data_IF_279443820302
#
_entry.id   IF_279443820302
#
_cell.length_a   1.000
_cell.length_b   1.000
_cell.length_c   1.000
_cell.angle_alpha   90.00
_cell.angle_beta   90.00
_cell.angle_gamma   90.00
#
_symmetry.space_group_name_H-M   'P 1'
#
loop_
_entity.id
_entity.type
_entity.pdbx_description
1 polymer ?
#
# COMPACT_ATOMS: atom_id res chain seq x y z
N UNK A 1 9.49 11.64 21.08
CA UNK A 1 8.23 12.25 20.78
C UNK A 1 7.08 12.09 21.61
N UNK A 2 6.75 13.22 22.03
CA UNK A 2 5.66 13.22 23.27
C UNK A 2 4.99 13.84 23.09
N UNK A 3 3.59 13.67 22.09
CA UNK A 3 2.69 14.41 21.92
C UNK A 3 1.34 14.22 23.73
N UNK A 4 0.54 15.48 23.44
CA UNK A 4 -0.04 15.44 24.77
C UNK A 4 -1.12 14.57 24.47
N UNK A 5 -1.89 13.56 25.55
CA UNK A 5 -2.59 12.61 25.44
C UNK A 5 -4.13 12.87 24.87
N UNK A 6 -4.62 14.68 24.61
CA UNK A 6 -5.48 15.50 24.51
C UNK A 6 -5.60 15.55 22.97
N UNK A 7 -4.00 14.77 22.06
CA UNK A 7 -4.48 14.37 20.90
C UNK A 7 -4.39 13.20 20.85
N UNK A 8 -4.85 12.25 21.59
CA UNK A 8 -4.80 10.75 21.10
C UNK A 8 -5.91 10.95 19.34
N UNK A 9 -7.18 11.55 19.54
CA UNK A 9 -7.85 11.06 18.85
C UNK A 9 -7.47 11.68 17.32
N UNK A 10 -6.42 12.36 17.63
CA UNK A 10 -5.97 12.84 16.02
C UNK A 10 -4.81 11.93 15.41
N UNK A 11 -3.98 11.56 16.31
CA UNK A 11 -2.63 11.24 16.47
C UNK A 11 -2.97 9.73 15.53
N UNK A 12 -3.99 8.99 16.55
CA UNK A 12 -4.30 7.51 16.21
C UNK A 12 -5.27 7.39 15.01
N UNK A 13 -5.36 8.21 13.88
CA UNK A 13 -5.68 8.59 12.73
C UNK A 13 -4.60 8.77 11.88
N UNK A 14 -3.34 8.83 12.63
CA UNK A 14 -2.17 8.98 11.17
C UNK A 14 -1.45 7.86 11.62
N UNK A 15 -0.45 7.18 10.71
CA UNK A 15 -0.03 6.38 10.59
C UNK A 15 1.41 6.90 11.24
N UNK A 16 2.18 6.16 12.24
CA UNK A 16 3.14 6.20 12.81
C UNK A 16 4.71 6.56 12.31
N UNK A 17 4.81 6.58 10.94
CA UNK A 17 5.69 7.26 10.14
C UNK A 17 5.33 9.18 9.96
N UNK A 18 4.28 9.29 9.75
CA UNK A 18 3.87 10.57 9.55
C UNK A 18 3.87 12.02 11.06
N UNK A 19 3.55 10.73 11.72
CA UNK A 19 3.19 11.68 13.52
C UNK A 19 4.67 11.53 13.82
N UNK A 20 5.74 11.01 13.50
CA UNK A 20 6.97 10.88 13.82
C UNK A 20 7.31 12.19 12.78
N UNK A 21 7.15 12.14 11.88
CA UNK A 21 7.57 13.50 10.88
C UNK A 21 7.67 14.86 11.40
N UNK A 22 5.54 14.84 11.72
CA UNK A 22 4.71 15.94 12.04
C UNK A 22 5.31 16.03 13.78
N UNK A 23 6.05 15.68 14.46
CA UNK A 23 6.99 16.10 15.31
C UNK A 23 8.16 17.08 14.73
N UNK A 24 8.76 16.28 14.05
CA UNK A 24 10.03 16.91 13.79
C UNK A 24 9.51 18.04 13.33
N UNK A 25 8.46 18.35 12.04
CA UNK A 25 7.59 19.47 11.63
C UNK A 25 7.99 20.77 12.66
N UNK A 26 6.96 20.16 13.51
CA UNK A 26 7.27 21.21 14.74
C UNK A 26 7.96 22.09 15.27
N UNK A 27 9.14 20.64 15.51
CA UNK A 27 10.40 21.25 16.36
C UNK A 27 11.37 22.06 15.11
N UNK A 28 11.16 21.69 14.26
CA UNK A 28 12.14 22.32 12.91
C UNK A 28 11.67 23.37 12.08
N UNK A 29 10.58 24.00 12.66
CA UNK A 29 9.61 25.11 11.82
C UNK A 29 11.12 26.55 11.67
N UNK A 30 10.72 27.15 10.41
CA UNK A 30 11.91 27.84 10.42
C UNK A 30 11.47 29.19 10.94
N UNK A 31 10.33 29.40 10.65
CA UNK A 31 9.87 30.83 11.43
C UNK A 31 9.77 30.85 13.39
N UNK A 32 9.74 29.62 13.77
CA UNK A 32 9.30 29.75 15.12
C UNK A 32 9.14 28.78 15.39
N UNK A 33 10.55 27.78 15.58
CA UNK A 33 10.61 26.42 16.08
C UNK A 33 9.94 26.32 17.67
N UNK A 34 8.80 25.27 17.14
CA UNK A 34 8.24 24.84 18.74
C UNK A 34 9.13 24.32 19.80
N UNK A 35 9.66 24.38 21.08
CA UNK A 35 10.15 24.17 21.79
C UNK A 35 9.42 22.19 22.29
N UNK A 36 10.20 21.24 22.40
CA UNK A 36 9.12 20.46 22.72
C UNK A 36 8.56 20.24 24.08
N UNK A 37 8.67 21.11 25.12
CA UNK A 37 8.09 21.16 26.27
C UNK A 37 6.81 22.09 25.45
N UNK A 38 6.48 23.17 24.85
CA UNK A 38 5.62 23.69 24.17
C UNK A 38 4.64 22.57 23.54
N UNK A 39 5.80 21.93 22.79
CA UNK A 39 4.37 21.06 21.78
C UNK A 39 4.12 19.77 22.40
N UNK A 40 5.16 19.39 23.75
CA UNK A 40 4.02 18.14 24.62
C UNK A 40 2.69 18.73 25.61
N UNK A 41 2.58 19.98 25.69
CA UNK A 41 1.65 20.60 26.53
C UNK A 41 0.53 20.88 25.46
N UNK A 42 -0.50 21.57 26.26
CA UNK A 42 -1.74 21.65 25.26
C UNK A 42 -1.83 23.10 24.51
N UNK A 43 -1.89 23.12 23.53
CA UNK A 43 -1.42 24.32 22.70
C UNK A 43 -2.59 24.39 21.36
N UNK A 44 -3.23 24.93 20.82
CA UNK A 44 -3.94 25.20 20.11
C UNK A 44 -3.24 25.04 18.29
N UNK A 45 -2.64 25.25 18.43
CA UNK A 45 -1.39 25.56 17.66
C UNK A 45 -0.57 24.36 17.05
N UNK A 46 -0.57 23.80 17.96
CA UNK A 46 -0.21 22.31 17.56
C UNK A 46 -1.31 21.08 17.37
N UNK A 47 -2.63 21.65 18.17
CA UNK A 47 -4.07 20.87 17.67
C UNK A 47 -4.23 21.14 16.00
N UNK A 48 -4.67 22.37 15.87
CA UNK A 48 -4.27 22.77 14.34
C UNK A 48 -3.48 22.08 13.04
N UNK A 49 -2.42 22.07 14.00
CA UNK A 49 -1.37 21.60 12.39
C UNK A 49 -1.63 19.90 12.60
N UNK A 50 -2.24 19.12 13.69
CA UNK A 50 -2.43 17.75 13.68
C UNK A 50 -3.96 17.67 12.83
N UNK A 51 -4.78 18.30 12.92
CA UNK A 51 -6.03 18.34 11.99
C UNK A 51 -5.55 19.01 10.78
N UNK A 52 -4.57 19.60 10.46
CA UNK A 52 -4.06 19.48 9.04
C UNK A 52 -3.37 18.46 8.49
N UNK A 53 -2.58 17.88 9.13
CA UNK A 53 -2.02 16.80 8.40
C UNK A 53 -2.80 15.07 8.35
N UNK A 54 -3.60 15.13 9.18
CA UNK A 54 -5.43 14.70 9.40
C UNK A 54 -5.64 14.28 8.13
N UNK A 55 -5.94 15.52 8.06
CA UNK A 55 -6.65 15.92 6.75
C UNK A 55 -6.31 15.71 5.24
N UNK A 56 -4.84 15.94 5.14
CA UNK A 56 -4.12 15.71 4.03
C UNK A 56 -3.78 13.82 3.56
N UNK A 57 -3.64 13.36 4.44
CA UNK A 57 -3.49 12.25 4.63
C UNK A 57 -4.37 11.57 4.34
N UNK A 58 -5.73 11.91 4.76
CA UNK A 58 -7.00 11.44 4.43
C UNK A 58 -7.32 11.72 3.12
N UNK A 59 -7.28 12.82 2.42
CA UNK A 59 -7.43 13.10 1.00
C UNK A 59 -6.21 12.34 0.18
N UNK A 60 -5.22 12.49 0.44
CA UNK A 60 -4.45 11.41 -0.35
C UNK A 60 -4.81 9.92 -0.39
N UNK A 61 -5.39 9.55 1.23
CA UNK A 61 -5.78 8.00 0.42
C UNK A 61 -7.02 7.75 -0.03
N UNK A 62 -8.70 9.17 -0.15
CA UNK A 62 -8.73 9.30 -1.13
C UNK A 62 -8.66 9.09 -3.00
N UNK A 63 -7.58 9.84 -2.92
CA UNK A 63 -7.02 10.26 -4.52
C UNK A 63 -6.45 8.63 -4.96
N UNK A 64 -5.45 8.07 -3.88
CA UNK A 64 -4.98 6.71 -4.12
C UNK A 64 -6.06 5.60 -4.49
N UNK A 65 -7.40 6.11 -3.84
CA UNK A 65 -8.51 5.16 -4.12
C UNK A 65 -8.80 4.74 -5.81
N UNK A 66 -8.86 5.98 -6.31
CA UNK A 66 -9.49 6.57 -7.25
C UNK A 66 -8.53 6.49 -8.15
N UNK A 67 -6.98 6.57 -7.96
CA UNK A 67 -6.03 5.88 -9.15
C UNK A 67 -5.27 4.48 -9.06
N UNK A 68 -5.88 3.59 -8.43
CA UNK A 68 -6.17 2.41 -8.50
C UNK A 68 -6.70 1.82 -9.80
N UNK A 69 -6.60 1.92 -10.90
CA UNK A 69 -7.89 0.69 -12.02
C UNK A 69 -7.95 -0.19 -11.34
N UNK A 70 -9.72 -0.46 -10.60
CA UNK A 70 -10.21 -1.91 -11.01
C UNK A 70 -9.93 -2.75 -12.00
N UNK A 71 -9.25 -2.31 -12.89
CA UNK A 71 -8.36 -3.27 -14.01
C UNK A 71 -7.67 -4.05 -13.79
N UNK A 72 -7.23 -4.15 -12.32
CA UNK A 72 -6.18 -4.90 -11.50
C UNK A 72 -6.36 -5.78 -11.18
N UNK A 73 -8.09 -5.29 -10.57
CA UNK A 73 -8.81 -6.26 -9.63
C UNK A 73 -9.31 -8.00 -10.74
N UNK A 74 -9.24 -7.96 -12.13
CA UNK A 74 -9.82 -8.18 -13.13
C UNK A 74 -8.72 -9.43 -13.36
N UNK A 75 -7.42 -8.90 -13.03
CA UNK A 75 -6.32 -10.08 -13.11
C UNK A 75 -6.20 -10.73 -12.19
N UNK A 76 -6.84 -10.54 -10.96
CA UNK A 76 -6.60 -11.74 -9.91
C UNK A 76 -8.20 -12.67 -9.68
N UNK A 77 -8.99 -12.45 -11.17
CA UNK A 77 -10.02 -13.04 -10.75
C UNK A 77 -9.92 -14.24 -11.71
N UNK A 78 -9.06 -14.28 -13.15
CA UNK A 78 -8.88 -14.66 -14.06
C UNK A 78 -7.69 -15.65 -14.34
N UNK A 79 -7.10 -16.34 -13.40
CA UNK A 79 -6.29 -17.35 -12.69
C UNK A 79 -6.61 -18.27 -12.01
N UNK A 80 -7.50 -19.49 -12.40
CA UNK A 80 -7.65 -20.88 -12.05
C UNK A 80 -6.87 -21.08 -10.51
N UNK A 81 -6.43 -20.90 -10.02
CA UNK A 81 -5.38 -20.63 -9.01
C UNK A 81 -6.10 -20.07 -7.72
N UNK A 82 -6.71 -19.09 -8.14
CA UNK A 82 -7.81 -18.37 -7.48
C UNK A 82 -8.74 -18.67 -6.65
N UNK A 83 -9.23 -19.74 -6.98
CA UNK A 83 -10.47 -20.60 -6.49
C UNK A 83 -9.51 -21.58 -5.30
N UNK A 84 -8.34 -21.92 -5.22
CA UNK A 84 -7.94 -22.80 -4.61
C UNK A 84 -7.55 -21.76 -2.96
N UNK A 85 -7.32 -20.69 -3.25
CA UNK A 85 -7.14 -19.55 -2.31
C UNK A 85 -8.15 -19.49 -1.45
N UNK A 86 -9.50 -18.99 -2.35
CA UNK A 86 -10.46 -18.63 -1.94
C UNK A 86 -11.15 -19.65 -0.75
N UNK A 87 -11.01 -21.22 -1.23
CA UNK A 87 -11.65 -22.33 -0.70
C UNK A 87 -10.83 -22.71 0.31
N UNK A 88 -9.85 -22.19 0.57
CA UNK A 88 -8.79 -23.10 1.97
C UNK A 88 -9.00 -21.63 3.09
N UNK A 89 -9.66 -20.52 2.66
CA UNK A 89 -10.04 -19.62 3.27
C UNK A 89 -11.32 -19.94 4.29
N UNK A 90 -12.01 -20.76 3.20
CA UNK A 90 -13.68 -21.06 3.77
C UNK A 90 -13.70 -22.70 4.34
N UNK A 91 -12.91 -23.47 3.82
CA UNK A 91 -12.90 -24.92 4.07
C UNK A 91 -12.24 -25.37 5.22
N UNK A 92 -12.00 -24.88 6.27
CA UNK A 92 -11.39 -25.51 7.60
C UNK A 92 -12.61 -25.81 8.17
N UNK A 93 -13.60 -26.41 7.64
CA UNK A 93 -14.45 -27.23 7.90
C UNK A 93 -14.46 -28.66 6.70
N UNK A 94 -14.53 -29.64 7.03
CA UNK A 94 -14.23 -31.11 6.20
C UNK A 94 -13.78 -31.63 5.10
N UNK A 95 -12.73 -32.39 5.51
CA UNK A 95 -12.45 -33.94 5.15
C UNK A 95 -12.28 -33.97 3.79
N UNK A 96 -10.74 -34.38 3.33
CA UNK A 96 -10.63 -35.16 3.03
C UNK A 96 -10.48 -36.03 1.68
N UNK A 97 -9.91 -36.21 0.48
CA UNK A 97 -9.55 -37.26 -0.29
C UNK A 97 -9.05 -37.16 -1.75
N UNK A 98 -7.62 -37.80 -2.18
CA UNK A 98 -7.36 -37.85 -3.42
C UNK A 98 -7.41 -37.41 -4.76
N UNK A 99 -6.77 -37.25 -5.71
CA UNK A 99 -6.31 -37.70 -6.70
C UNK A 99 -5.12 -37.38 -7.47
N UNK A 100 -4.54 -37.92 -8.10
CA UNK A 100 -3.13 -37.59 -8.84
C UNK A 100 -2.99 -36.71 -9.70
N UNK A 101 -1.91 -35.96 -10.26
CA UNK A 101 -1.93 -34.98 -11.47
C UNK A 101 -1.23 -35.67 -12.66
N UNK A 102 -1.88 -35.42 -13.90
CA UNK A 102 -0.63 -35.93 -15.25
C UNK A 102 -1.40 -35.00 -16.09
N UNK A 103 -0.45 -34.48 -17.21
CA UNK A 103 -0.56 -33.94 -18.46
C UNK A 103 -0.06 -32.63 -18.24
N UNK A 104 0.97 -32.10 -18.53
CA UNK A 104 2.03 -31.84 -20.32
C UNK A 104 1.08 -30.61 -20.59
N UNK A 105 2.14 -29.71 -21.08
CA UNK A 105 2.02 -28.86 -21.81
C UNK A 105 3.80 -27.93 -21.63
N UNK A 106 4.88 -28.74 -22.53
CA UNK A 106 6.07 -28.02 -22.65
C UNK A 106 6.40 -27.20 -24.17
N UNK A 107 5.55 -26.71 -24.59
CA UNK A 107 5.40 -26.01 -25.77
C UNK A 107 4.91 -24.63 -26.14
N UNK A 108 5.30 -23.74 -25.18
CA UNK A 108 4.56 -22.35 -25.19
C UNK A 108 6.09 -21.87 -24.95
N UNK A 109 6.82 -21.93 -24.57
CA UNK A 109 8.52 -21.46 -24.76
C UNK A 109 9.49 -21.56 -26.30
N UNK A 110 9.05 -22.09 -27.21
CA UNK A 110 9.65 -22.29 -28.49
C UNK A 110 8.84 -20.98 -29.13
N UNK A 111 7.70 -20.26 -29.38
CA UNK A 111 7.40 -19.15 -30.15
C UNK A 111 7.76 -17.90 -29.94
N UNK A 112 8.11 -17.83 -28.07
CA UNK A 112 8.83 -17.01 -27.93
C UNK A 112 9.79 -16.41 -28.55
N UNK A 113 10.84 -17.38 -28.62
CA UNK A 113 12.73 -17.24 -29.16
C UNK A 113 11.83 -16.41 -30.44
N UNK A 114 11.30 -17.35 -31.05
CA UNK A 114 11.61 -16.98 -32.61
C UNK A 114 11.43 -15.79 -33.05
N UNK A 115 10.45 -15.11 -31.86
CA UNK A 115 10.06 -13.74 -32.79
C UNK A 115 11.09 -12.44 -32.26
N UNK A 116 11.61 -12.52 -31.31
CA UNK A 116 13.03 -12.03 -30.80
C UNK A 116 14.35 -11.96 -32.09
N UNK A 117 14.55 -13.02 -32.45
CA UNK A 117 15.66 -12.78 -32.87
C UNK A 117 15.32 -12.12 -35.12
N UNK A 118 14.50 -12.45 -35.33
CA UNK A 118 13.48 -11.71 -36.77
C UNK A 118 13.97 -10.38 -36.52
N UNK A 119 13.47 -9.64 -35.36
CA UNK A 119 13.03 -8.41 -34.72
C UNK A 119 14.60 -7.59 -34.98
N UNK A 120 15.78 -8.49 -34.47
CA UNK A 120 17.00 -7.94 -33.89
C UNK A 120 17.78 -7.75 -35.33
N UNK A 121 17.52 -8.33 -36.63
CA UNK A 121 18.75 -8.67 -37.79
C UNK A 121 18.36 -7.11 -38.51
N UNK A 122 17.21 -6.08 -38.56
CA UNK A 122 16.81 -5.46 -39.06
C UNK A 122 17.40 -3.66 -39.04
N UNK A 123 18.45 -3.92 -37.98
CA UNK A 123 18.70 -2.60 -37.68
C UNK A 123 20.18 -2.31 -37.87
N UNK A 124 21.11 -2.51 -38.44
CA UNK A 124 21.84 -1.68 -39.23
C UNK A 124 22.22 -2.27 -40.94
N UNK A 125 21.97 -0.83 -41.27
CA UNK A 125 22.27 0.14 -42.53
C UNK A 125 22.63 1.26 -42.06
#
# INVERSE_FOLDING_TARGET
MKFNKAYSDLINKLPPSLTKEAWKRLLSRKKSPMTEEEASTINPIVELFLRHEVNRYQKKLKHQRKSWPLDNLSNIYNNETSTKISIDMVNQESQTQDTVPICEHEEEISCRVKKKLDSLSFSAL
#
